data_IF_509323627695
#
_entry.id   IF_509323627695
#
_cell.length_a   1.000
_cell.length_b   1.000
_cell.length_c   1.000
_cell.angle_alpha   90.00
_cell.angle_beta   90.00
_cell.angle_gamma   90.00
#
_symmetry.space_group_name_H-M   'P 1'
#
loop_
_entity.id
_entity.type
_entity.pdbx_description
1 polymer ?
#
# COMPACT_ATOMS: atom_id res chain seq x y z
N UNK A 1 7.39 -32.12 -16.39
CA UNK A 1 8.38 -31.55 -17.27
C UNK A 1 7.08 -30.44 -17.70
N UNK A 2 8.12 -29.48 -16.50
CA UNK A 2 7.70 -27.92 -16.62
C UNK A 2 8.85 -26.77 -16.75
N UNK A 3 9.97 -27.70 -16.93
CA UNK A 3 11.19 -26.57 -17.45
C UNK A 3 12.07 -26.70 -18.93
N UNK A 4 11.37 -26.94 -19.69
CA UNK A 4 11.86 -27.24 -21.07
C UNK A 4 11.52 -26.02 -22.19
N UNK A 5 10.39 -25.10 -22.32
CA UNK A 5 9.90 -24.65 -22.87
C UNK A 5 10.38 -22.56 -22.85
N UNK A 6 11.55 -23.25 -22.29
CA UNK A 6 12.45 -21.30 -21.25
C UNK A 6 13.50 -20.92 -22.13
N UNK A 7 13.45 -21.40 -23.22
CA UNK A 7 15.06 -20.83 -24.01
C UNK A 7 14.54 -20.41 -25.80
N UNK A 8 13.80 -18.98 -25.57
CA UNK A 8 14.36 -17.97 -26.62
C UNK A 8 13.80 -16.56 -26.47
N UNK A 9 14.22 -15.61 -25.86
CA UNK A 9 13.81 -14.52 -26.47
C UNK A 9 13.24 -13.82 -25.09
N UNK A 10 14.00 -14.24 -23.47
CA UNK A 10 13.39 -13.46 -22.16
C UNK A 10 14.35 -12.43 -22.54
N UNK A 11 14.00 -10.87 -23.04
CA UNK A 11 14.43 -9.85 -22.89
C UNK A 11 14.57 -9.53 -20.97
N UNK A 12 15.97 -9.28 -20.39
CA UNK A 12 16.17 -9.23 -19.48
C UNK A 12 15.17 -9.63 -18.22
N UNK A 13 15.03 -10.24 -17.15
CA UNK A 13 14.43 -10.71 -15.93
C UNK A 13 14.36 -9.05 -15.58
N UNK A 14 15.33 -8.32 -15.85
CA UNK A 14 15.57 -7.09 -14.98
C UNK A 14 14.66 -6.12 -15.84
N UNK A 15 14.18 -6.04 -16.95
CA UNK A 15 13.93 -5.02 -17.61
C UNK A 15 12.43 -5.18 -17.93
N UNK A 16 12.12 -6.81 -17.39
CA UNK A 16 10.72 -6.82 -17.13
C UNK A 16 10.18 -6.69 -16.06
N UNK A 17 10.96 -7.06 -14.88
CA UNK A 17 10.75 -6.38 -13.48
C UNK A 17 10.95 -4.66 -13.60
N UNK A 18 11.75 -3.89 -14.56
CA UNK A 18 11.17 -2.50 -14.09
C UNK A 18 10.15 -2.07 -15.02
N UNK A 19 9.56 -3.37 -15.51
CA UNK A 19 8.55 -2.68 -16.53
C UNK A 19 7.14 -2.74 -15.89
N UNK A 20 7.30 -3.81 -15.05
CA UNK A 20 5.87 -4.05 -14.12
C UNK A 20 6.45 -2.72 -12.78
N UNK A 21 7.43 -2.22 -12.49
CA UNK A 21 7.66 -1.67 -11.42
C UNK A 21 6.80 -0.44 -11.86
N UNK A 22 7.19 -0.15 -12.98
CA UNK A 22 7.00 1.25 -14.04
C UNK A 22 5.28 1.09 -14.22
N UNK A 23 4.55 0.05 -14.24
CA UNK A 23 3.01 -0.21 -14.11
C UNK A 23 2.36 -0.37 -13.09
N UNK A 24 2.69 -0.25 -12.01
CA UNK A 24 1.65 -0.90 -10.78
C UNK A 24 1.15 0.95 -10.71
N UNK A 25 0.14 1.06 -10.91
CA UNK A 25 -0.39 2.02 -10.26
C UNK A 25 -1.62 1.82 -9.60
N UNK A 26 -0.96 1.96 -7.90
CA UNK A 26 -1.38 2.13 -6.91
C UNK A 26 -3.16 2.65 -6.65
N UNK A 27 -3.66 1.95 -6.53
CA UNK A 27 -5.48 2.69 -6.13
C UNK A 27 -5.43 3.79 -5.45
N UNK A 28 -6.21 4.33 -5.98
CA UNK A 28 -6.63 6.05 -5.27
C UNK A 28 -6.76 5.40 -3.99
N UNK A 29 -6.43 6.15 -2.96
CA UNK A 29 -6.85 6.23 -1.12
C UNK A 29 -8.05 6.83 -0.78
N UNK A 30 -8.94 5.89 -1.07
CA UNK A 30 -10.55 6.04 -0.37
C UNK A 30 -10.80 6.31 0.79
N UNK A 31 -9.46 6.49 1.87
CA UNK A 31 -9.73 7.02 2.89
C UNK A 31 -10.32 5.59 3.97
N UNK A 32 -10.41 4.71 3.60
CA UNK A 32 -10.80 3.41 4.09
C UNK A 32 -10.47 2.95 6.00
N UNK A 33 -9.33 3.74 5.67
CA UNK A 33 -8.32 3.21 7.54
C UNK A 33 -7.64 1.68 7.36
N UNK A 34 -7.95 0.71 6.33
CA UNK A 34 -7.34 -0.61 6.83
C UNK A 34 -6.06 -0.44 6.94
N UNK A 35 -5.10 0.08 6.38
CA UNK A 35 -3.67 -0.11 6.32
C UNK A 35 -3.22 0.07 8.05
N UNK A 36 -4.38 0.85 8.96
CA UNK A 36 -4.17 1.56 10.24
C UNK A 36 -4.79 0.48 11.56
N UNK A 37 -6.02 -0.50 11.11
CA UNK A 37 -6.46 -1.29 11.69
C UNK A 37 -6.31 -2.64 11.63
N UNK A 38 -4.89 -3.23 10.50
CA UNK A 38 -4.76 -4.62 10.29
C UNK A 38 -2.99 -5.01 10.77
N UNK A 39 -2.28 -3.42 10.52
CA UNK A 39 -0.76 -3.87 10.57
C UNK A 39 -0.50 -2.24 10.79
N UNK A 40 0.87 -2.39 12.03
CA UNK A 40 1.69 -1.36 12.39
C UNK A 40 2.50 -0.76 11.15
N UNK A 41 2.04 0.36 11.10
CA UNK A 41 2.89 1.30 10.21
C UNK A 41 3.95 1.42 10.74
N UNK A 42 5.51 2.11 9.54
CA UNK A 42 6.66 2.20 10.12
C UNK A 42 6.68 3.26 10.91
N UNK A 43 5.49 4.64 10.49
CA UNK A 43 5.50 5.75 11.18
C UNK A 43 4.64 5.78 12.67
N UNK A 44 3.61 4.60 12.26
CA UNK A 44 2.45 4.77 13.57
C UNK A 44 2.81 4.45 14.27
N UNK A 45 2.07 4.28 15.59
CA UNK A 45 1.89 3.99 16.87
C UNK A 45 0.80 3.04 17.09
N UNK A 46 1.24 1.36 17.60
CA UNK A 46 0.47 0.18 17.29
C UNK A 46 -0.59 0.54 19.24
N UNK A 47 -2.10 0.75 18.94
CA UNK A 47 -2.51 0.36 19.92
C UNK A 47 -3.08 -0.78 20.40
N UNK A 48 -2.55 -1.77 21.32
CA UNK A 48 -2.72 -3.14 21.30
C UNK A 48 -4.01 -3.14 21.99
N UNK A 49 -4.75 -2.21 23.06
CA UNK A 49 -6.46 -2.27 23.80
C UNK A 49 -7.18 -1.40 22.43
N UNK A 50 -6.79 -0.74 21.60
CA UNK A 50 -7.57 -0.55 20.58
C UNK A 50 -7.54 -1.19 19.33
N UNK A 51 -6.63 -1.91 19.50
CA UNK A 51 -6.08 -2.80 17.99
C UNK A 51 -6.13 -2.25 16.93
N UNK A 52 -5.75 -0.64 16.65
CA UNK A 52 -5.31 -0.29 16.16
C UNK A 52 -3.99 0.71 15.73
N UNK A 53 -3.49 1.59 14.87
CA UNK A 53 -2.91 3.12 14.79
C UNK A 53 -3.19 3.79 16.18
N UNK A 54 -2.69 4.19 16.58
CA UNK A 54 -3.27 5.47 17.76
C UNK A 54 -3.50 7.02 17.17
N UNK A 55 -2.88 7.04 15.88
CA UNK A 55 -3.08 8.35 14.83
C UNK A 55 -4.11 8.20 13.82
N UNK A 56 -4.98 6.66 13.92
CA UNK A 56 -6.24 6.64 13.07
C UNK A 56 -7.17 7.46 13.71
N UNK A 57 -7.46 8.03 12.77
CA UNK A 57 -9.30 8.83 13.32
C UNK A 57 -10.30 8.41 13.01
N UNK A 58 -11.31 8.81 13.53
CA UNK A 58 -12.62 8.79 13.56
C UNK A 58 -13.28 8.02 12.03
N UNK A 59 -13.17 9.51 10.92
CA UNK A 59 -12.99 9.63 9.83
C UNK A 59 -12.46 8.46 9.00
N UNK A 60 -11.19 7.54 9.59
CA UNK A 60 -10.18 6.45 8.80
C UNK A 60 -9.07 7.48 7.64
N UNK A 61 -8.34 8.74 8.88
CA UNK A 61 -7.80 9.70 8.36
C UNK A 61 -6.54 9.03 8.79
N UNK A 62 -5.52 9.67 8.76
CA UNK A 62 -4.19 9.44 9.59
C UNK A 62 -3.95 10.56 10.09
N UNK A 63 -3.62 11.12 11.42
CA UNK A 63 -3.57 12.43 11.88
C UNK A 63 -1.93 12.71 11.64
N UNK A 64 -1.50 12.21 11.42
CA UNK A 64 0.37 12.37 10.97
C UNK A 64 0.46 12.45 9.47
N UNK A 65 -0.62 12.71 8.75
CA UNK A 65 -0.24 12.37 6.99
C UNK A 65 0.67 13.40 6.60
N UNK A 66 0.45 14.74 7.16
CA UNK A 66 1.33 15.88 6.11
C UNK A 66 2.80 15.75 6.93
N UNK A 67 2.97 14.97 8.24
CA UNK A 67 4.64 14.94 8.46
C UNK A 67 5.17 13.79 7.85
N UNK A 68 4.54 12.51 7.38
CA UNK A 68 4.93 11.20 7.03
C UNK A 68 4.81 12.23 5.38
N UNK A 69 4.31 12.96 4.51
CA UNK A 69 4.49 13.19 3.49
C UNK A 69 5.81 14.07 3.49
N UNK A 70 5.95 14.58 4.27
CA UNK A 70 7.35 15.61 4.48
C UNK A 70 8.39 14.43 4.30
N UNK A 71 8.19 13.69 5.60
CA UNK A 71 9.32 12.82 5.93
C UNK A 71 9.77 11.89 4.63
N UNK A 72 9.01 11.70 3.21
CA UNK A 72 9.04 11.00 2.42
C UNK A 72 9.02 11.88 0.78
N UNK A 73 9.25 13.01 1.28
CA UNK A 73 9.13 14.01 -0.18
C UNK A 73 10.33 13.57 -0.85
N UNK A 74 11.79 13.40 -0.41
CA UNK A 74 13.01 13.04 -1.72
C UNK A 74 13.09 11.52 -1.15
N UNK A 75 12.15 10.78 -1.10
CA UNK A 75 12.48 9.31 -1.07
C UNK A 75 11.58 8.89 -2.38
N UNK A 76 12.50 7.94 -3.43
CA UNK A 76 11.94 7.24 -4.88
C UNK A 76 10.90 6.24 -4.32
N UNK A 77 11.17 5.68 -3.08
CA UNK A 77 10.14 4.55 -2.92
C UNK A 77 9.48 4.91 -1.58
N UNK A 78 8.09 5.21 -1.31
CA UNK A 78 7.14 5.29 -0.50
C UNK A 78 6.72 4.54 0.26
N UNK A 79 7.11 4.21 1.58
CA UNK A 79 6.32 3.52 2.64
C UNK A 79 5.16 3.34 2.53
N UNK A 80 4.73 4.68 3.14
CA UNK A 80 3.64 5.24 3.07
C UNK A 80 2.15 4.87 2.23
N UNK A 81 1.18 4.42 2.32
CA UNK A 81 0.25 3.89 1.66
C UNK A 81 0.67 2.42 1.02
N UNK A 82 1.81 2.21 0.98
CA UNK A 82 2.24 0.55 0.58
C UNK A 82 0.90 -0.51 0.56
N UNK A 83 0.65 -0.97 2.05
CA UNK A 83 -0.50 -1.34 2.23
C UNK A 83 -1.98 -1.35 1.52
N UNK A 84 -2.05 -0.22 1.14
CA UNK A 84 -3.19 0.51 0.34
C UNK A 84 -2.88 -0.46 -1.51
N UNK A 85 -1.82 -0.58 -1.70
CA UNK A 85 -1.27 -0.78 -3.18
C UNK A 85 -1.34 -2.58 -3.12
N UNK A 86 -0.83 -3.00 -2.24
CA UNK A 86 -0.77 -4.65 -2.42
C UNK A 86 -2.03 -5.22 -1.73
N UNK A 87 -3.34 -4.72 -0.89
CA UNK A 87 -4.57 -5.04 -1.04
C UNK A 87 -5.36 -4.42 -1.43
N UNK A 88 -5.58 -4.16 -3.06
CA UNK A 88 -6.94 -3.62 -3.78
C UNK A 88 -8.49 -4.24 -3.36
N UNK A 89 -8.59 -5.35 -2.85
CA UNK A 89 -9.62 -6.08 -2.35
C UNK A 89 -10.13 -5.96 -1.39
N UNK A 90 -9.22 -5.47 -0.46
CA UNK A 90 -9.56 -4.91 1.01
C UNK A 90 -11.27 -4.55 1.57
N UNK A 91 -11.89 -5.10 2.36
CA UNK A 91 -13.39 -5.41 2.35
C UNK A 91 -14.01 -3.76 2.86
N UNK A 92 -12.84 -3.20 3.29
CA UNK A 92 -13.26 -1.92 4.10
C UNK A 92 -12.84 -0.86 3.05
N UNK A 93 -12.28 -0.75 1.79
CA UNK A 93 -11.82 0.05 0.48
C UNK A 93 -13.73 -0.94 -0.15
N UNK A 94 -14.01 -1.63 -0.32
CA UNK A 94 -15.14 -2.07 -0.87
C UNK A 94 -16.41 -1.52 -0.52
N UNK A 95 -16.80 -1.81 0.71
CA UNK A 95 -17.63 -1.04 1.86
C UNK A 95 -17.61 0.40 1.30
N UNK A 96 -16.42 1.06 1.61
CA UNK A 96 -16.49 2.68 1.14
C UNK A 96 -16.75 2.88 -0.10
N UNK A 97 -16.38 2.00 -1.51
CA UNK A 97 -16.65 2.26 -2.64
C UNK A 97 -18.23 2.14 -3.02
N UNK A 98 -18.96 0.77 -2.22
CA UNK A 98 -20.06 1.19 -2.53
C UNK A 98 -21.23 1.67 -2.17
N UNK A 99 -20.73 2.68 -1.23
CA UNK A 99 -21.07 3.55 -0.74
C UNK A 99 -21.31 5.39 -1.08
N UNK A 100 -21.08 5.21 -2.06
CA UNK A 100 -20.57 6.42 -3.41
C UNK A 100 -21.49 6.33 -4.28
#
# INVERSE_FOLDING_TARGET
MFFEDFNEEFESLDEFVESVRKKTNCPECVQCGYCCKITPCYYGKWNSKKKQCEYLTDDNKCDIYDKIVELEKDKEVKMFGSGCCLNYMNPERLKKLSQK
#
